data_IF_622388271761
#
_entry.id   IF_622388271761
#
_cell.length_a   1.000
_cell.length_b   1.000
_cell.length_c   1.000
_cell.angle_alpha   90.00
_cell.angle_beta   90.00
_cell.angle_gamma   90.00
#
_symmetry.space_group_name_H-M   'P 1'
#
loop_
_entity.id
_entity.type
_entity.pdbx_description
1 polymer ?
#
# COMPACT_ATOMS: atom_id res chain seq x y z
N UNK A 1 -10.50 -5.66 -17.75
CA UNK A 1 -10.46 -4.30 -17.85
C UNK A 1 -9.28 -4.15 -18.62
N UNK A 2 -8.21 -5.02 -18.89
CA UNK A 2 -6.97 -4.70 -19.54
C UNK A 2 -7.42 -4.66 -21.25
N UNK A 3 -8.01 -5.53 -21.67
CA UNK A 3 -8.23 -5.43 -22.95
C UNK A 3 -8.58 -4.56 -23.68
N UNK A 4 -9.73 -3.86 -23.01
CA UNK A 4 -10.03 -2.84 -23.68
C UNK A 4 -9.09 -1.59 -24.04
N UNK A 5 -8.63 -1.56 -22.99
CA UNK A 5 -6.91 -0.27 -22.48
C UNK A 5 -6.27 -0.56 -23.61
N UNK A 6 -6.09 -1.83 -23.71
CA UNK A 6 -4.76 -2.37 -24.92
C UNK A 6 -5.67 -1.86 -26.57
N UNK A 7 -6.39 -2.26 -26.73
CA UNK A 7 -7.17 -2.10 -27.71
C UNK A 7 -7.13 -0.33 -27.98
N UNK A 8 -7.60 0.27 -26.95
CA UNK A 8 -7.87 1.85 -26.97
C UNK A 8 -6.17 2.84 -27.50
N UNK A 9 -5.29 1.71 -27.02
CA UNK A 9 -4.02 2.31 -26.81
C UNK A 9 -3.11 2.14 -28.46
N UNK A 10 -3.55 0.85 -28.43
CA UNK A 10 -2.97 -0.15 -30.10
C UNK A 10 -3.54 0.72 -31.01
N UNK A 11 -4.68 1.35 -31.30
CA UNK A 11 -4.91 2.10 -31.91
C UNK A 11 -4.81 3.66 -32.44
N UNK A 12 -3.65 4.01 -31.28
CA UNK A 12 -2.87 5.45 -31.55
C UNK A 12 -1.58 5.30 -31.70
N UNK A 13 -1.41 4.28 -31.51
CA UNK A 13 0.23 3.60 -30.98
C UNK A 13 0.70 2.85 -32.53
N UNK A 14 2.23 3.70 -33.05
CA UNK A 14 2.75 3.38 -34.16
C UNK A 14 2.83 2.12 -34.12
N UNK A 15 2.82 0.38 -34.86
CA UNK A 15 2.79 -0.68 -34.95
C UNK A 15 3.79 -1.36 -34.60
N UNK A 16 5.33 -0.49 -34.67
CA UNK A 16 6.40 -0.63 -34.09
C UNK A 16 6.47 -0.96 -32.59
N UNK A 17 5.83 -0.51 -32.26
CA UNK A 17 5.39 -0.29 -30.36
C UNK A 17 5.08 -0.63 -30.28
N UNK A 18 3.47 -1.11 -30.77
CA UNK A 18 2.53 -2.02 -29.62
C UNK A 18 2.79 -2.92 -28.53
N UNK A 19 3.80 -4.22 -29.39
CA UNK A 19 4.52 -4.81 -28.55
C UNK A 19 5.03 -4.28 -27.30
N UNK A 20 5.45 -3.40 -27.44
CA UNK A 20 6.53 -2.37 -26.10
C UNK A 20 5.13 -1.85 -24.70
N UNK A 21 3.99 -1.32 -25.52
CA UNK A 21 2.98 -0.66 -24.63
C UNK A 21 2.28 -1.86 -23.77
N UNK A 22 1.73 -2.87 -25.08
CA UNK A 22 0.91 -4.02 -24.36
C UNK A 22 1.92 -4.93 -23.41
N UNK A 23 2.77 -5.29 -23.13
CA UNK A 23 3.90 -5.54 -22.26
C UNK A 23 3.75 -4.77 -20.77
N UNK A 24 4.05 -3.46 -21.26
CA UNK A 24 4.06 -2.40 -20.26
C UNK A 24 2.93 -2.25 -19.56
N UNK A 25 1.21 -2.44 -20.29
CA UNK A 25 0.23 -1.97 -19.84
C UNK A 25 -0.08 -3.35 -18.81
N UNK A 26 0.16 -5.10 -19.43
CA UNK A 26 0.24 -6.32 -18.72
C UNK A 26 0.92 -6.05 -17.52
N UNK A 27 2.19 -5.54 -17.16
CA UNK A 27 3.02 -5.47 -16.20
C UNK A 27 2.25 -4.73 -15.21
N UNK A 28 1.62 -3.15 -15.59
CA UNK A 28 0.93 -2.27 -14.57
C UNK A 28 -0.64 -2.99 -13.99
N UNK A 29 -1.02 -3.69 -14.98
CA UNK A 29 -2.40 -4.32 -14.58
C UNK A 29 -2.00 -5.44 -13.45
N UNK A 30 -1.13 -6.12 -13.67
CA UNK A 30 -0.39 -6.98 -12.82
C UNK A 30 0.02 -6.66 -11.33
N UNK A 31 0.30 -5.83 -11.33
CA UNK A 31 1.13 -4.72 -9.95
C UNK A 31 -0.35 -4.49 -9.30
N UNK A 32 -1.00 -3.60 -9.72
CA UNK A 32 -2.17 -3.32 -9.37
C UNK A 32 -3.29 -3.81 -9.19
N UNK A 33 -3.11 -4.81 -9.60
CA UNK A 33 -4.78 -6.24 -9.44
C UNK A 33 -3.86 -7.09 -8.21
N UNK A 34 -2.55 -7.08 -8.33
CA UNK A 34 -1.77 -8.05 -7.06
C UNK A 34 -1.80 -7.01 -5.63
N UNK A 35 -1.45 -5.66 -6.07
CA UNK A 35 -1.45 -5.14 -4.89
C UNK A 35 -3.24 -4.98 -4.48
N UNK A 36 -3.96 -4.76 -4.77
CA UNK A 36 -4.99 -4.44 -4.60
C UNK A 36 -6.17 -5.76 -3.86
N UNK A 37 -5.65 -6.86 -4.26
CA UNK A 37 -6.22 -8.14 -3.87
C UNK A 37 -5.55 -8.32 -2.88
N UNK A 38 -3.65 -8.01 -2.40
CA UNK A 38 -3.17 -8.17 -1.22
C UNK A 38 -4.02 -7.73 -0.11
N UNK A 39 -3.60 -6.09 -0.68
CA UNK A 39 -4.20 -4.73 0.87
C UNK A 39 -5.96 -5.66 0.90
N UNK A 40 -6.73 -5.91 -0.03
CA UNK A 40 -8.07 -6.08 0.76
C UNK A 40 -7.88 -7.06 1.82
N UNK A 41 -7.28 -8.27 1.75
CA UNK A 41 -6.66 -9.44 2.02
C UNK A 41 -6.05 -8.88 4.23
N UNK A 42 -4.96 -7.97 3.57
CA UNK A 42 -4.47 -7.72 4.80
C UNK A 42 -5.34 -6.65 5.54
N UNK A 43 -6.76 -5.74 4.96
CA UNK A 43 -7.68 -5.18 5.80
C UNK A 43 -8.49 -5.97 6.52
N UNK A 44 -8.69 -7.17 5.86
CA UNK A 44 -9.75 -8.36 6.35
C UNK A 44 -9.03 -8.67 7.67
N UNK A 45 -8.11 -9.20 7.65
CA UNK A 45 -6.97 -9.64 9.07
C UNK A 45 -6.89 -8.95 9.89
N UNK A 46 -6.03 -7.60 9.32
CA UNK A 46 -6.67 -6.46 10.35
C UNK A 46 -7.29 -6.03 11.26
N UNK A 47 -8.74 -5.82 10.40
CA UNK A 47 -10.11 -5.62 10.98
C UNK A 47 -10.59 -6.48 11.79
N UNK A 48 -10.34 -7.77 12.01
CA UNK A 48 -10.33 -9.51 12.45
C UNK A 48 -9.28 -8.88 13.84
N UNK A 49 -8.28 -8.70 14.03
CA UNK A 49 -7.80 -8.74 14.78
C UNK A 49 -7.95 -7.66 15.80
N UNK A 50 -8.01 -6.34 15.27
CA UNK A 50 -8.59 -5.42 16.01
C UNK A 50 -9.75 -5.24 17.03
N UNK A 51 -11.18 -6.35 16.27
CA UNK A 51 -11.96 -6.46 16.72
C UNK A 51 -12.23 -7.37 17.63
N UNK A 52 -11.32 -8.57 17.43
CA UNK A 52 -11.00 -9.80 18.49
C UNK A 52 -10.39 -8.73 19.82
N UNK A 53 -9.48 -8.57 19.77
CA UNK A 53 -8.24 -7.38 20.87
C UNK A 53 -9.22 -6.77 21.71
N UNK A 54 -9.98 -5.77 20.69
CA UNK A 54 -10.55 -4.72 21.53
C UNK A 54 -11.81 -5.50 22.57
N UNK A 55 -12.08 -6.31 21.54
CA UNK A 55 -13.04 -7.34 22.01
C UNK A 55 -12.70 -7.79 23.55
N UNK A 56 -11.58 -8.53 23.61
CA UNK A 56 -11.22 -9.16 24.98
C UNK A 56 -10.86 -7.96 26.05
N UNK A 57 -10.41 -6.86 25.31
CA UNK A 57 -10.29 -5.67 26.44
C UNK A 57 -11.28 -4.93 27.05
N UNK A 58 -12.45 -5.29 26.20
CA UNK A 58 -13.77 -5.04 26.98
C UNK A 58 -14.05 -3.33 26.30
N UNK A 59 -13.79 -3.22 25.02
CA UNK A 59 -14.55 -1.75 24.50
C UNK A 59 -15.48 -1.95 24.10
N UNK A 60 -16.41 -1.18 24.35
CA UNK A 60 -17.75 -1.80 23.55
C UNK A 60 -18.13 -1.73 22.71
N UNK A 61 -17.30 -0.14 21.90
CA UNK A 61 -17.01 0.16 20.57
C UNK A 61 -16.10 -0.85 19.73
N UNK A 62 -15.83 -2.31 19.91
CA UNK A 62 -14.47 -3.09 19.37
C UNK A 62 -15.20 -3.19 17.79
N UNK A 63 -16.58 -3.45 17.71
CA UNK A 63 -16.34 -3.98 16.17
C UNK A 63 -16.23 -2.86 15.04
N UNK A 64 -16.93 -1.70 15.87
CA UNK A 64 -17.13 -0.85 15.32
C UNK A 64 -15.48 -0.19 14.69
N UNK A 65 -14.73 -0.35 15.80
CA UNK A 65 -13.06 0.33 15.94
C UNK A 65 -13.14 -1.23 15.03
N UNK A 66 -13.04 -1.93 14.95
CA UNK A 66 -12.30 -3.38 14.19
C UNK A 66 -12.63 -2.86 12.61
N UNK A 67 -14.05 -2.72 12.51
CA UNK A 67 -14.48 -2.31 11.12
C UNK A 67 -14.05 -1.33 10.64
N UNK A 68 -13.51 -0.44 11.08
CA UNK A 68 -12.91 1.14 10.90
C UNK A 68 -11.29 0.94 11.04
N UNK A 69 -10.81 0.24 11.65
CA UNK A 69 -9.59 -0.29 11.40
C UNK A 69 -9.20 -0.87 9.85
N UNK A 70 -10.15 -2.09 9.81
CA UNK A 70 -9.71 -2.63 8.39
C UNK A 70 -10.08 -1.82 7.05
N UNK A 71 -10.84 -0.87 7.22
CA UNK A 71 -11.34 -0.42 6.09
C UNK A 71 -9.98 0.90 5.78
N UNK A 72 -9.77 1.69 6.44
CA UNK A 72 -8.35 2.61 7.17
C UNK A 72 -7.45 2.00 6.78
N UNK A 73 -7.11 0.64 7.09
CA UNK A 73 -5.91 -0.33 7.14
C UNK A 73 -5.75 -0.58 4.93
N UNK A 74 -6.59 -0.26 4.64
CA UNK A 74 -6.82 0.21 3.16
C UNK A 74 -5.32 0.77 2.87
N UNK A 75 -4.85 1.87 2.90
CA UNK A 75 -4.30 2.92 2.64
C UNK A 75 -2.92 2.16 3.79
N UNK A 76 -1.91 1.89 3.26
CA UNK A 76 -0.39 1.52 4.10
C UNK A 76 0.37 1.92 5.29
N UNK A 77 0.34 2.04 6.02
CA UNK A 77 1.14 2.75 7.25
C UNK A 77 0.13 3.91 7.55
N UNK A 78 -0.68 4.45 6.91
CA UNK A 78 -1.40 5.89 7.17
C UNK A 78 -2.71 5.43 7.98
N UNK A 79 -3.39 3.97 7.44
CA UNK A 79 -4.72 3.47 7.66
C UNK A 79 -4.42 3.50 9.55
N UNK A 80 -3.40 2.36 9.85
CA UNK A 80 -2.80 2.44 11.13
C UNK A 80 -2.80 3.54 12.30
N UNK A 81 -1.98 4.61 11.75
CA UNK A 81 -1.94 6.26 12.43
C UNK A 81 -3.76 6.46 12.54
N UNK A 82 -4.72 6.45 11.26
CA UNK A 82 -5.74 7.08 12.01
C UNK A 82 -6.57 6.10 13.29
N UNK A 83 -6.39 4.72 12.86
CA UNK A 83 -6.96 3.71 13.79
C UNK A 83 -6.68 3.97 15.21
N UNK A 84 -5.22 4.10 15.27
CA UNK A 84 -4.81 4.43 16.04
C UNK A 84 -5.88 5.53 17.38
N UNK A 85 -5.08 6.74 16.72
CA UNK A 85 -6.00 8.11 17.16
C UNK A 85 -7.07 7.85 17.43
N UNK A 86 -8.08 7.34 16.64
CA UNK A 86 -9.49 7.09 17.18
C UNK A 86 -10.03 6.33 18.29
N UNK A 87 -8.88 4.81 17.91
CA UNK A 87 -9.00 3.79 19.20
C UNK A 87 -8.39 4.30 20.92
N UNK A 88 -7.59 4.96 20.51
CA UNK A 88 -6.44 6.05 21.90
C UNK A 88 -8.09 6.24 22.06
N UNK A 89 -8.96 7.77 21.63
CA UNK A 89 -9.62 8.68 22.09
C UNK A 89 -10.88 7.72 22.90
N UNK A 90 -11.63 7.10 22.13
CA UNK A 90 -12.17 6.18 22.42
C UNK A 90 -12.26 5.11 23.53
N UNK A 91 -11.22 4.42 23.51
CA UNK A 91 -10.40 3.79 24.91
C UNK A 91 -10.73 5.11 26.24
N UNK A 92 -10.20 5.87 25.76
CA UNK A 92 -9.71 6.84 27.17
C UNK A 92 -11.19 7.34 27.20
N UNK A 93 -12.16 7.98 26.62
CA UNK A 93 -13.66 8.24 26.95
C UNK A 93 -14.14 7.09 27.77
N UNK A 94 -14.09 5.95 27.45
CA UNK A 94 -14.66 4.81 27.92
C UNK A 94 -14.00 4.35 29.52
N UNK A 95 -12.81 4.28 29.44
CA UNK A 95 -12.00 3.94 30.83
C UNK A 95 -11.80 5.16 31.63
N UNK A 96 -11.71 5.88 31.01
CA UNK A 96 -11.40 7.80 31.70
C UNK A 96 -9.78 7.25 32.26
N UNK A 97 -9.31 6.10 32.27
CA UNK A 97 -7.82 5.86 32.70
C UNK A 97 -6.91 6.29 31.25
N UNK A 98 -6.01 7.07 31.68
CA UNK A 98 -4.66 7.36 30.80
C UNK A 98 -3.90 5.82 30.60
N UNK A 99 -3.58 5.26 31.48
CA UNK A 99 -2.98 3.69 31.34
C UNK A 99 -3.31 2.99 30.62
N UNK A 100 -4.94 3.32 30.07
CA UNK A 100 -5.27 2.41 28.73
C UNK A 100 -4.53 2.63 27.06
N UNK A 101 -4.25 4.16 27.72
CA UNK A 101 -3.38 4.40 25.46
C UNK A 101 -2.36 3.00 25.63
N UNK A 102 -1.62 3.30 26.96
CA UNK A 102 -0.60 1.99 26.85
C UNK A 102 -1.06 0.90 26.30
N UNK A 103 -2.13 0.28 26.70
CA UNK A 103 -2.03 -0.52 26.39
C UNK A 103 -2.69 -0.73 24.44
N UNK A 104 -3.46 0.23 24.22
CA UNK A 104 -3.45 0.70 22.91
C UNK A 104 -2.28 1.17 22.15
N UNK A 105 -1.67 1.75 22.39
CA UNK A 105 0.22 1.82 21.76
C UNK A 105 0.66 0.38 21.46
N UNK A 106 0.27 -0.34 22.08
CA UNK A 106 1.15 -2.29 22.62
C UNK A 106 0.74 -2.84 20.97
N UNK A 107 -1.04 -2.64 21.16
CA UNK A 107 -1.81 -3.33 20.51
C UNK A 107 -1.47 -2.76 18.75
N UNK A 108 -1.18 -1.87 18.55
CA UNK A 108 -0.77 -1.73 17.47
C UNK A 108 0.31 -1.67 16.91
N UNK A 109 1.66 -1.13 18.06
CA UNK A 109 2.86 -1.58 17.61
C UNK A 109 2.52 -2.69 17.49
N UNK A 110 2.39 -3.89 17.69
CA UNK A 110 2.15 -5.40 17.57
C UNK A 110 1.86 -5.94 16.38
N UNK A 111 0.90 -4.45 15.85
CA UNK A 111 0.08 -5.06 14.18
C UNK A 111 1.07 -4.31 13.41
N UNK A 112 1.69 -3.27 13.80
CA UNK A 112 2.72 -2.11 12.55
C UNK A 112 3.68 -3.18 12.57
N UNK A 113 4.49 -3.88 13.25
CA UNK A 113 5.36 -5.36 13.21
C UNK A 113 4.38 -6.48 12.13
N UNK A 114 3.76 -6.95 12.80
CA UNK A 114 2.92 -7.81 11.87
C UNK A 114 3.14 -7.46 10.36
N UNK A 115 2.08 -6.24 10.09
CA UNK A 115 1.84 -6.12 8.98
C UNK A 115 3.09 -5.99 8.28
N UNK A 116 4.63 -4.99 8.27
CA UNK A 116 5.48 -4.61 7.84
C UNK A 116 6.50 -5.86 7.62
N UNK A 117 6.73 -6.27 8.68
CA UNK A 117 7.21 -8.28 8.49
C UNK A 117 6.50 -9.00 8.00
N UNK A 118 5.72 -9.31 7.96
CA UNK A 118 5.00 -10.80 7.89
C UNK A 118 3.83 -10.72 6.49
N UNK A 119 2.87 -9.48 6.93
CA UNK A 119 1.46 -9.48 5.91
C UNK A 119 2.13 -8.88 4.78
N UNK A 120 2.62 -7.32 4.77
CA UNK A 120 2.78 -6.90 3.48
C UNK A 120 3.93 -8.09 2.76
N UNK A 121 5.10 -8.22 2.98
CA UNK A 121 6.03 -9.39 2.36
C UNK A 121 5.23 -10.71 1.56
N UNK A 122 4.30 -10.88 2.74
CA UNK A 122 3.66 -12.44 2.50
C UNK A 122 2.59 -12.00 1.27
N UNK A 123 2.02 -10.92 1.44
CA UNK A 123 0.23 -11.08 0.48
C UNK A 123 0.97 -10.22 -0.44
N UNK A 124 1.67 -8.58 -0.48
CA UNK A 124 1.64 -7.73 -1.17
C UNK A 124 2.55 -8.09 -1.60
N UNK A 125 3.67 -8.53 -1.19
CA UNK A 125 5.31 -9.21 -1.89
C UNK A 125 5.66 -7.88 -2.24
N UNK A 126 5.61 -6.72 -1.73
CA UNK A 126 6.91 -5.69 -1.88
C UNK A 126 8.35 -6.11 -1.91
N UNK A 127 9.08 -6.69 -2.91
CA UNK A 127 10.62 -6.77 -3.18
C UNK A 127 10.92 -5.39 -4.06
N UNK A 128 10.31 -3.97 -3.97
CA UNK A 128 11.04 -3.37 -5.17
C UNK A 128 12.07 -2.60 -4.28
N UNK A 129 12.56 -2.80 -2.99
CA UNK A 129 13.43 -2.02 -2.39
C UNK A 129 13.37 -0.09 -1.90
N UNK A 130 11.96 -0.47 -2.02
CA UNK A 130 11.38 1.18 -1.43
C UNK A 130 11.49 1.30 -0.26
N UNK A 131 12.16 2.46 0.33
CA UNK A 131 12.79 3.14 1.39
C UNK A 131 11.20 3.68 2.05
N UNK A 132 10.71 3.00 3.04
CA UNK A 132 9.84 3.81 3.96
C UNK A 132 9.54 5.40 3.84
N UNK A 133 10.55 5.63 3.59
CA UNK A 133 9.76 7.63 3.27
C UNK A 133 9.93 7.46 1.85
N UNK A 134 10.02 6.66 1.20
CA UNK A 134 9.88 6.92 -0.10
C UNK A 134 8.35 6.55 -0.38
N UNK A 135 7.55 5.98 0.25
CA UNK A 135 6.40 5.60 0.58
C UNK A 135 5.59 6.77 1.22
N UNK A 136 6.18 7.23 2.23
CA UNK A 136 5.27 8.44 2.94
C UNK A 136 5.21 9.75 1.91
N UNK A 137 6.68 9.75 1.21
CA UNK A 137 6.21 11.04 0.08
C UNK A 137 5.56 10.54 -0.67
N UNK A 138 5.35 9.50 -1.34
CA UNK A 138 3.98 9.17 -2.61
C UNK A 138 3.04 9.84 -2.02
N UNK A 139 2.69 8.93 -0.76
CA UNK A 139 1.13 9.45 -0.49
C UNK A 139 0.65 10.85 -0.15
N UNK A 140 1.92 11.63 0.47
CA UNK A 140 1.26 13.02 -0.07
C UNK A 140 1.57 14.13 -1.21
N UNK A 141 2.26 13.02 -2.30
CA UNK A 141 2.83 13.80 -3.71
C UNK A 141 1.38 13.12 -4.35
N UNK A 142 0.93 11.72 -4.03
CA UNK A 142 0.09 11.43 -5.04
C UNK A 142 -1.47 11.95 -3.96
N UNK A 143 -1.70 12.48 -3.02
CA UNK A 143 -2.76 12.35 -1.63
C UNK A 143 -3.24 13.84 -2.51
N UNK A 144 -1.73 15.00 -2.50
CA UNK A 144 -2.16 16.43 -3.26
C UNK A 144 -2.89 16.49 -4.15
N UNK A 145 -1.85 15.37 -5.69
CA UNK A 145 -2.23 15.85 -7.21
C UNK A 145 -3.59 15.00 -7.55
N UNK A 146 -4.43 13.99 -6.56
CA UNK A 146 -5.22 12.93 -6.93
C UNK A 146 -6.53 12.93 -5.49
N UNK A 147 -5.94 13.95 -4.60
CA UNK A 147 -7.15 13.71 -3.37
C UNK A 147 -6.74 12.29 -2.81
N UNK A 148 -7.73 11.38 -2.57
CA UNK A 148 -8.19 9.94 -1.54
C UNK A 148 -7.50 8.59 -2.47
N UNK A 149 -7.96 8.98 -3.54
CA UNK A 149 -7.58 8.20 -5.00
C UNK A 149 -5.69 8.01 -4.75
N UNK A 150 -5.70 9.11 -4.60
CA UNK A 150 -3.50 9.31 -4.98
C UNK A 150 -3.29 8.86 -3.82
N UNK A 151 -3.88 8.87 -2.39
CA UNK A 151 -3.49 8.19 -1.35
C UNK A 151 -3.51 6.33 -1.40
N UNK A 152 -4.30 6.43 -1.92
CA UNK A 152 -4.57 4.77 -1.62
C UNK A 152 -4.11 4.10 -2.83
N UNK A 153 -3.39 4.94 -3.85
CA UNK A 153 -2.93 4.25 -4.89
C UNK A 153 -1.26 5.01 -4.96
N UNK A 154 -1.12 5.26 -3.77
CA UNK A 154 0.18 5.91 -3.70
C UNK A 154 1.51 4.74 -3.93
N UNK A 155 1.21 3.04 -3.61
CA UNK A 155 2.21 2.66 -3.41
C UNK A 155 2.24 1.93 -4.82
N UNK A 156 0.96 1.82 -5.07
CA UNK A 156 1.29 1.16 -6.21
C UNK A 156 1.95 1.95 -7.87
N UNK A 157 1.57 3.26 -7.66
CA UNK A 157 2.30 4.39 -8.72
C UNK A 157 3.73 5.00 -8.30
N UNK A 158 4.38 4.68 -6.97
CA UNK A 158 5.86 4.66 -6.90
C UNK A 158 6.29 3.45 -7.27
N UNK A 159 5.66 2.44 -7.15
CA UNK A 159 6.78 1.05 -7.90
C UNK A 159 6.73 0.98 -9.11
N UNK A 160 5.96 1.89 -9.59
CA UNK A 160 5.64 1.60 -11.31
C UNK A 160 6.78 2.92 -11.57
N UNK A 161 7.02 3.99 -11.11
CA UNK A 161 7.62 4.75 -11.27
C UNK A 161 9.13 4.28 -10.98
N UNK A 162 9.02 3.92 -9.71
CA UNK A 162 10.74 3.08 -9.04
C UNK A 162 11.11 2.13 -10.77
N UNK A 163 10.01 1.08 -10.83
CA UNK A 163 10.06 -0.19 -11.81
C UNK A 163 11.03 0.48 -13.27
N UNK A 164 10.37 1.46 -13.34
CA UNK A 164 10.64 2.28 -14.73
C UNK A 164 12.11 2.87 -14.72
N UNK A 165 12.28 4.06 -13.70
CA UNK A 165 13.20 4.23 -13.18
C UNK A 165 14.68 3.49 -13.21
N UNK A 166 14.30 2.22 -12.48
CA UNK A 166 15.59 1.12 -12.86
C UNK A 166 15.74 0.46 -14.23
N UNK A 167 14.67 0.31 -15.12
CA UNK A 167 14.80 0.12 -16.34
C UNK A 167 15.69 0.70 -17.34
N UNK A 168 15.58 2.02 -16.99
CA UNK A 168 15.98 3.37 -17.85
C UNK A 168 17.89 3.47 -17.11
N UNK A 169 18.24 3.06 -16.00
CA UNK A 169 19.49 3.31 -15.44
C UNK A 169 20.03 1.79 -16.27
N UNK A 170 19.17 1.04 -15.97
CA UNK A 170 19.99 -0.88 -16.68
C UNK A 170 20.62 -0.71 -17.54
N UNK A 171 19.11 0.13 -18.68
CA UNK A 171 19.35 0.40 -20.39
C UNK A 171 20.83 1.06 -20.51
N UNK A 172 21.22 2.07 -19.54
CA UNK A 172 22.35 3.28 -19.86
C UNK A 172 23.66 2.37 -19.79
N UNK A 173 23.31 2.09 -18.51
CA UNK A 173 24.64 1.15 -17.70
C UNK A 173 25.46 0.22 -19.27
N UNK A 174 23.81 -0.86 -19.74
CA UNK A 174 24.23 -1.54 -20.62
C UNK A 174 25.26 -0.59 -22.06
N UNK A 175 24.74 0.50 -22.32
CA UNK A 175 25.20 1.15 -23.75
C UNK A 175 26.52 1.71 -23.09
N UNK A 176 26.83 2.08 -22.24
CA UNK A 176 27.91 2.94 -21.32
C UNK A 176 29.41 1.58 -21.66
N UNK A 177 28.76 0.08 -21.30
CA UNK A 177 29.77 -0.92 -21.07
C UNK A 177 29.95 -1.96 -22.70
N UNK A 178 28.78 -1.56 -23.46
CA UNK A 178 29.58 -1.82 -25.23
C UNK A 178 30.17 -0.72 -25.44
N UNK A 179 30.20 0.48 -25.50
CA UNK A 179 31.24 1.55 -26.12
C UNK A 179 32.87 1.21 -25.10
N UNK A 180 32.42 1.38 -23.99
CA UNK A 180 33.98 1.26 -23.32
C UNK A 180 34.97 -0.44 -24.04
N UNK A 181 34.28 -1.21 -24.20
CA UNK A 181 34.68 -2.32 -24.78
C UNK A 181 35.20 -2.51 -26.22
N UNK A 182 35.33 -1.43 -27.09
CA UNK A 182 35.21 -1.10 -28.29
C UNK A 182 36.55 -0.32 -27.88
#
# INVERSE_FOLDING_TARGET
MGKKIIFFFNNNVPKQYQNIVEKNIKEVDEILAGFLRGQFLVSVILGMYYFIIFYIIGIDYSLFLGVFSGIFSLIPYFGIFISFILSAYISLLQFADPFFIFYIIIIFFIAFLFEGYFLSPKIVGEKLGLHPLAILYSVFLFGSLLGFLGIFFAIPFASIIFLYYRKILFNINNITDETASN
#
